data_IF_572340511976
#
_entry.id   IF_572340511976
#
_cell.length_a   1.000
_cell.length_b   1.000
_cell.length_c   1.000
_cell.angle_alpha   90.00
_cell.angle_beta   90.00
_cell.angle_gamma   90.00
#
_symmetry.space_group_name_H-M   'P 1'
#
loop_
_entity.id
_entity.type
_entity.pdbx_description
1 polymer ?
#
# COMPACT_ATOMS: atom_id res chain seq x y z
N UNK A 1 -10.65 -11.63 -15.99
CA UNK A 1 -9.30 -11.28 -16.28
C UNK A 1 -8.54 -10.44 -15.07
N UNK A 2 -7.20 -11.09 -15.29
CA UNK A 2 -6.15 -10.57 -14.98
C UNK A 2 -5.52 -9.03 -15.09
N UNK A 3 -5.99 -8.40 -13.90
CA UNK A 3 -5.61 -6.60 -14.24
C UNK A 3 -4.61 -6.25 -14.91
N UNK A 4 -3.39 -7.08 -15.14
CA UNK A 4 -1.99 -7.28 -15.80
C UNK A 4 -2.56 -7.41 -17.32
N UNK A 5 -3.45 -8.29 -17.70
CA UNK A 5 -4.07 -8.26 -19.39
C UNK A 5 -4.97 -6.90 -19.60
N UNK A 6 -5.67 -6.53 -18.43
CA UNK A 6 -6.37 -5.64 -18.94
C UNK A 6 -5.50 -4.15 -19.15
N UNK A 7 -4.74 -4.07 -18.39
CA UNK A 7 -3.40 -3.24 -18.32
C UNK A 7 -2.45 -2.99 -20.08
N UNK A 8 -2.25 -4.42 -20.19
CA UNK A 8 -1.74 -4.60 -21.50
C UNK A 8 -3.03 -4.31 -23.25
N UNK A 9 -3.70 -4.83 -22.43
CA UNK A 9 -4.98 -4.46 -23.34
C UNK A 9 -5.24 -2.98 -24.00
N UNK A 10 -5.01 -2.24 -22.48
CA UNK A 10 -5.42 -0.54 -22.99
C UNK A 10 -3.77 0.17 -22.62
N UNK A 11 -3.02 -0.35 -22.81
CA UNK A 11 -1.53 0.49 -22.70
C UNK A 11 -1.39 1.00 -21.63
N UNK A 12 -1.79 0.97 -20.59
CA UNK A 12 -1.71 1.14 -19.09
C UNK A 12 -0.37 0.65 -18.74
N UNK A 13 0.91 1.60 -17.95
CA UNK A 13 2.64 1.37 -17.66
C UNK A 13 2.58 0.09 -16.51
N UNK A 14 3.04 -0.98 -16.95
CA UNK A 14 3.47 -1.72 -15.69
C UNK A 14 4.31 -2.68 -16.00
N UNK A 15 4.71 -3.34 -15.08
CA UNK A 15 6.03 -4.38 -15.65
C UNK A 15 5.63 -5.43 -17.06
N UNK A 16 6.51 -5.52 -17.37
CA UNK A 16 6.47 -6.35 -18.30
C UNK A 16 6.17 -7.97 -17.47
N UNK A 17 5.56 -8.95 -18.54
CA UNK A 17 4.66 -9.98 -17.89
C UNK A 17 4.80 -10.86 -18.59
N UNK A 18 4.49 -12.40 -18.54
CA UNK A 18 4.26 -13.65 -19.14
C UNK A 18 3.30 -14.79 -17.79
N UNK A 19 2.10 -14.98 -18.77
CA UNK A 19 1.19 -15.80 -17.62
C UNK A 19 1.39 -16.93 -18.36
N UNK A 20 1.78 -18.41 -16.95
CA UNK A 20 2.20 -19.77 -17.44
C UNK A 20 1.20 -20.50 -16.43
N UNK A 21 0.68 -21.32 -17.41
CA UNK A 21 -0.14 -22.38 -16.73
C UNK A 21 0.34 -24.23 -17.11
N UNK A 22 1.94 -24.00 -17.17
CA UNK A 22 2.28 -24.79 -17.71
C UNK A 22 3.96 -24.58 -17.37
N UNK A 23 4.27 -25.76 -16.04
CA UNK A 23 5.38 -25.32 -14.89
C UNK A 23 6.80 -25.52 -16.21
N UNK A 24 6.47 -26.42 -17.11
CA UNK A 24 7.64 -26.46 -18.50
C UNK A 24 8.07 -25.35 -19.26
N UNK A 25 6.86 -24.19 -19.56
CA UNK A 25 6.71 -23.59 -19.93
C UNK A 25 7.42 -22.45 -19.45
N UNK A 26 6.93 -21.83 -18.13
CA UNK A 26 7.80 -21.40 -17.28
C UNK A 26 8.87 -21.49 -16.88
N UNK A 27 9.66 -22.67 -16.75
CA UNK A 27 10.76 -23.38 -16.85
C UNK A 27 12.24 -23.20 -17.91
N UNK A 28 11.10 -23.23 -19.13
CA UNK A 28 11.76 -22.79 -20.21
C UNK A 28 11.67 -20.93 -20.51
N UNK A 29 11.00 -19.71 -19.94
CA UNK A 29 10.63 -18.79 -20.42
C UNK A 29 11.85 -17.72 -19.01
N UNK A 30 12.29 -19.06 -17.77
CA UNK A 30 13.22 -18.55 -17.20
C UNK A 30 15.05 -18.66 -17.45
N UNK A 31 15.32 -19.47 -18.72
CA UNK A 31 16.34 -19.21 -19.32
C UNK A 31 16.86 -18.96 -19.94
N UNK A 32 15.71 -17.61 -20.68
CA UNK A 32 16.14 -16.51 -21.17
C UNK A 32 15.82 -14.95 -20.57
N UNK A 33 15.24 -15.51 -19.50
CA UNK A 33 14.77 -13.82 -18.76
C UNK A 33 16.08 -12.76 -18.11
N UNK A 34 16.11 -12.19 -17.85
CA UNK A 34 16.60 -11.26 -16.74
C UNK A 34 16.35 -11.29 -15.47
N UNK A 35 17.56 -11.14 -14.41
CA UNK A 35 16.99 -11.10 -12.84
C UNK A 35 17.60 -9.75 -12.16
N UNK A 36 17.00 -9.33 -11.19
CA UNK A 36 15.91 -10.10 -10.69
C UNK A 36 15.07 -10.28 -11.22
N UNK A 37 14.22 -11.41 -11.24
CA UNK A 37 12.95 -11.37 -11.56
C UNK A 37 11.05 -11.41 -10.57
N UNK A 38 10.73 -11.65 -11.26
CA UNK A 38 9.00 -11.44 -9.53
C UNK A 38 8.31 -12.43 -10.28
N UNK A 39 8.03 -13.88 -9.27
CA UNK A 39 7.48 -14.64 -9.24
C UNK A 39 5.56 -14.54 -8.69
N UNK A 40 4.93 -14.55 -9.46
CA UNK A 40 3.62 -14.71 -8.61
C UNK A 40 2.69 -15.58 -8.47
N UNK A 41 1.29 -16.33 -7.87
CA UNK A 41 0.93 -16.79 -7.83
C UNK A 41 -0.16 -16.15 -8.44
N UNK A 42 -1.18 -17.43 -9.60
CA UNK A 42 -1.94 -16.57 -9.94
C UNK A 42 -3.15 -16.29 -9.24
N UNK A 43 -3.61 -16.56 -8.13
CA UNK A 43 -4.84 -16.81 -7.59
C UNK A 43 -4.67 -15.68 -6.01
N UNK A 44 -5.81 -16.17 -5.34
CA UNK A 44 -5.86 -15.28 -3.73
C UNK A 44 -4.57 -15.98 -3.34
N UNK A 45 -3.34 -15.30 -2.61
CA UNK A 45 -2.65 -15.98 -1.73
C UNK A 45 -2.18 -15.20 -0.46
N UNK A 46 -3.07 -14.17 -0.63
CA UNK A 46 -3.08 -13.24 1.33
C UNK A 46 -1.53 -12.13 1.03
N UNK A 47 -0.83 -12.42 -0.14
CA UNK A 47 0.77 -11.49 -0.40
C UNK A 47 1.93 -12.39 0.17
N UNK A 48 1.19 -13.51 0.41
CA UNK A 48 2.39 -14.80 0.77
C UNK A 48 3.10 -15.08 -1.27
N UNK A 49 2.16 -14.88 -1.80
CA UNK A 49 2.89 -15.58 -3.20
C UNK A 49 3.37 -14.97 -3.99
N UNK A 50 4.35 -13.96 -3.47
CA UNK A 50 4.99 -13.34 -4.29
C UNK A 50 6.48 -13.87 -4.04
N UNK A 51 6.98 -14.19 -5.07
CA UNK A 51 9.20 -14.23 -4.88
C UNK A 51 9.37 -13.28 -5.43
N UNK A 52 10.78 -13.05 -4.99
CA UNK A 52 11.65 -12.22 -5.80
C UNK A 52 12.90 -13.05 -5.86
N UNK A 53 13.30 -13.45 -7.27
CA UNK A 53 14.24 -14.62 -7.64
C UNK A 53 15.42 -13.49 -7.83
N UNK A 54 16.57 -13.83 -7.51
CA UNK A 54 17.79 -12.95 -7.92
C UNK A 54 18.38 -13.64 -9.04
N UNK A 55 18.56 -14.88 -8.48
CA UNK A 55 19.61 -15.84 -9.65
C UNK A 55 18.25 -16.89 -10.77
N UNK A 56 18.70 -17.69 -11.51
CA UNK A 56 18.25 -18.74 -11.98
C UNK A 56 17.16 -20.35 -11.48
N UNK A 57 18.56 -20.19 -10.40
CA UNK A 57 17.96 -21.86 -9.92
C UNK A 57 17.30 -21.05 -8.41
N UNK A 58 16.91 -19.65 -7.61
CA UNK A 58 16.15 -19.62 -7.07
C UNK A 58 14.45 -19.80 -7.73
N UNK A 59 14.70 -19.05 -9.20
CA UNK A 59 13.22 -19.09 -9.98
C UNK A 59 12.81 -20.76 -10.21
N UNK A 60 13.77 -21.16 -10.35
CA UNK A 60 13.30 -22.44 -10.65
C UNK A 60 12.73 -23.43 -9.68
N UNK A 61 13.24 -23.10 -8.00
CA UNK A 61 12.87 -23.67 -6.82
C UNK A 61 11.20 -23.16 -6.85
N UNK A 62 11.16 -21.45 -7.18
CA UNK A 62 10.19 -20.64 -7.16
C UNK A 62 8.58 -21.44 -8.16
N UNK A 63 9.17 -21.55 -8.92
CA UNK A 63 8.23 -22.76 -10.14
C UNK A 63 7.40 -23.43 -9.42
N UNK A 64 8.61 -24.59 -9.13
CA UNK A 64 8.43 -25.95 -8.58
C UNK A 64 7.25 -25.61 -7.32
N UNK A 65 7.76 -24.65 -6.23
CA UNK A 65 7.17 -24.52 -5.34
C UNK A 65 5.53 -24.07 -5.44
N UNK A 66 5.42 -23.46 -6.31
CA UNK A 66 4.09 -22.41 -6.72
C UNK A 66 3.58 -23.39 -7.67
N UNK A 67 4.18 -24.10 -8.82
CA UNK A 67 3.06 -24.66 -10.00
C UNK A 67 2.48 -26.03 -9.46
N UNK A 68 3.97 -27.08 -8.96
CA UNK A 68 4.17 -28.08 -8.69
C UNK A 68 3.42 -28.55 -7.42
N UNK A 69 4.66 -28.20 -6.44
CA UNK A 69 3.95 -28.59 -4.93
C UNK A 69 3.03 -28.06 -4.29
N UNK A 70 2.22 -27.33 -5.28
CA UNK A 70 0.86 -26.40 -5.08
C UNK A 70 1.04 -25.68 -3.41
N UNK A 71 2.17 -24.97 -3.11
CA UNK A 71 2.08 -24.42 -2.05
C UNK A 71 1.03 -23.25 -1.90
N UNK A 72 0.44 -23.08 -2.53
CA UNK A 72 -0.44 -22.09 -2.48
C UNK A 72 -2.20 -22.89 -3.15
N UNK A 73 -1.67 -23.99 -3.29
CA UNK A 73 -3.17 -24.79 -3.84
C UNK A 73 -3.76 -24.26 -4.82
N UNK A 74 -4.63 -24.02 -5.26
CA UNK A 74 -5.14 -23.79 -6.34
C UNK A 74 -4.66 -23.40 -7.00
N UNK A 75 -4.62 -21.70 -6.29
CA UNK A 75 -4.19 -20.58 -6.73
C UNK A 75 -2.38 -20.66 -7.01
N UNK A 76 -2.06 -21.83 -7.08
CA UNK A 76 -0.89 -22.09 -7.73
C UNK A 76 -0.92 -22.86 -9.29
N UNK A 77 -2.09 -23.06 -9.73
CA UNK A 77 -2.69 -23.80 -10.62
C UNK A 77 -1.78 -23.14 -12.00
N UNK A 78 -1.87 -21.63 -11.78
CA UNK A 78 -1.32 -20.34 -12.90
C UNK A 78 -0.54 -19.62 -12.09
N UNK A 79 0.73 -18.94 -12.67
CA UNK A 79 1.72 -18.46 -12.73
C UNK A 79 2.18 -17.35 -13.68
N UNK A 80 2.13 -16.11 -12.94
CA UNK A 80 2.40 -14.81 -13.85
C UNK A 80 4.31 -14.37 -12.86
N UNK A 81 4.83 -14.48 -14.59
CA UNK A 81 6.73 -14.09 -14.29
C UNK A 81 6.66 -12.70 -14.50
N UNK A 82 7.23 -11.61 -14.15
CA UNK A 82 6.71 -10.17 -14.19
C UNK A 82 8.48 -9.56 -13.86
N UNK A 83 9.16 -8.68 -14.93
CA UNK A 83 10.33 -8.12 -14.83
C UNK A 83 10.20 -7.45 -13.15
N UNK A 84 11.63 -7.42 -12.20
CA UNK A 84 11.81 -6.81 -11.22
C UNK A 84 11.85 -4.91 -11.71
N UNK A 85 10.97 -4.59 -11.23
CA UNK A 85 10.97 -2.94 -11.08
C UNK A 85 11.73 -2.67 -9.98
N UNK A 86 12.64 -1.04 -10.46
CA UNK A 86 13.02 -0.72 -8.97
C UNK A 86 12.93 1.03 -9.41
N UNK A 87 12.81 1.28 -8.60
CA UNK A 87 12.13 2.63 -8.34
C UNK A 87 12.20 2.84 -6.87
N UNK A 88 11.07 4.15 -6.51
CA UNK A 88 10.44 4.10 -5.10
C UNK A 88 8.79 4.17 -5.66
N UNK A 89 8.68 3.24 -4.26
CA UNK A 89 6.93 2.87 -4.36
C UNK A 89 6.36 4.12 -3.61
N UNK A 90 5.20 4.34 -4.51
CA UNK A 90 4.09 5.44 -3.84
C UNK A 90 3.15 5.15 -3.88
N UNK A 91 1.56 5.56 -3.22
CA UNK A 91 0.98 5.03 -3.43
C UNK A 91 -0.03 6.23 -3.02
N UNK A 92 -0.96 6.19 -4.04
CA UNK A 92 -2.36 7.25 -4.77
C UNK A 92 -3.82 6.62 -4.53
N UNK A 93 -4.45 6.69 -3.83
CA UNK A 93 -6.15 6.57 -3.25
C UNK A 93 -6.76 7.43 -4.48
N UNK A 94 -8.04 7.21 -4.82
CA UNK A 94 -8.93 7.58 -5.37
C UNK A 94 -10.32 7.11 -5.47
N UNK A 95 -10.84 8.24 -5.24
CA UNK A 95 -12.52 8.01 -5.77
C UNK A 95 -12.72 7.97 -6.71
N UNK A 96 -13.53 6.98 -7.04
CA UNK A 96 -14.23 6.61 -8.59
C UNK A 96 -16.01 6.45 -8.31
N UNK A 97 -16.48 7.20 -9.61
CA UNK A 97 -18.18 6.85 -9.97
C UNK A 97 -18.25 5.73 -10.75
N UNK A 98 -17.56 5.21 -11.35
CA UNK A 98 -17.92 4.69 -12.53
C UNK A 98 -17.09 5.05 -13.91
N UNK A 99 -17.18 6.59 -13.79
CA UNK A 99 -16.59 7.66 -15.39
C UNK A 99 -15.54 8.66 -14.69
N UNK A 100 -16.04 9.18 -13.52
CA UNK A 100 -14.89 10.02 -13.25
C UNK A 100 -14.00 9.48 -12.08
N UNK A 101 -12.47 10.08 -11.84
CA UNK A 101 -11.74 9.62 -11.23
C UNK A 101 -10.96 10.62 -10.36
N UNK A 102 -11.26 11.22 -8.94
CA UNK A 102 -10.50 12.21 -8.26
C UNK A 102 -9.29 11.23 -7.70
N UNK A 103 -8.51 11.70 -7.42
CA UNK A 103 -7.13 11.46 -7.03
C UNK A 103 -6.65 11.86 -5.38
N UNK A 104 -6.43 10.93 -4.27
CA UNK A 104 -6.38 12.06 -3.21
C UNK A 104 -4.74 12.23 -3.07
N UNK A 105 -4.23 13.15 -2.30
CA UNK A 105 -2.94 13.61 -1.66
C UNK A 105 -1.91 12.13 -2.04
N UNK A 106 -0.69 11.73 -2.76
CA UNK A 106 0.10 10.84 -2.95
C UNK A 106 0.62 10.44 -1.19
N UNK A 107 1.01 9.18 -1.11
CA UNK A 107 1.39 8.86 0.14
C UNK A 107 2.79 7.83 0.14
N UNK A 108 3.53 7.24 0.80
CA UNK A 108 4.49 6.47 0.90
C UNK A 108 4.68 5.88 1.95
N UNK A 109 4.30 4.46 2.02
CA UNK A 109 4.37 3.15 3.09
C UNK A 109 6.09 2.98 3.01
N UNK A 110 6.10 2.03 4.00
CA UNK A 110 7.24 1.82 4.52
C UNK A 110 7.00 0.20 5.35
N UNK A 111 7.12 -1.08 3.98
CA UNK A 111 6.47 -2.75 4.01
C UNK A 111 7.38 -3.46 4.51
N UNK A 112 9.12 -2.76 5.09
CA UNK A 112 9.36 -3.85 5.99
C UNK A 112 9.20 -3.86 7.42
N UNK A 113 9.27 -5.29 7.96
CA UNK A 113 9.23 -4.87 9.46
C UNK A 113 10.10 -4.24 10.21
N UNK A 114 11.85 -4.47 9.84
CA UNK A 114 12.91 -3.55 10.47
C UNK A 114 13.08 -2.43 9.91
N UNK A 115 13.82 -1.62 10.62
CA UNK A 115 14.49 -0.40 10.15
C UNK A 115 15.47 -0.77 9.46
N UNK A 116 15.88 0.09 8.41
CA UNK A 116 16.40 0.45 6.93
C UNK A 116 16.17 -0.91 6.17
N UNK A 117 14.79 -0.88 5.68
CA UNK A 117 13.61 -1.99 5.45
C UNK A 117 14.64 -3.28 5.10
N UNK A 118 14.52 -3.18 5.97
CA UNK A 118 15.56 -4.75 6.48
C UNK A 118 13.90 -6.12 7.17
N UNK A 119 14.13 -7.26 7.21
CA UNK A 119 13.34 -8.71 8.14
C UNK A 119 12.06 -8.71 6.76
N UNK A 120 10.94 -9.05 7.52
CA UNK A 120 9.85 -9.56 6.50
C UNK A 120 9.35 -8.64 5.91
N UNK A 121 8.07 -8.69 5.14
CA UNK A 121 7.24 -7.86 4.46
C UNK A 121 6.11 -7.71 5.38
N UNK A 122 5.63 -6.75 5.30
CA UNK A 122 4.13 -6.03 6.50
C UNK A 122 2.98 -6.20 5.60
N UNK A 123 1.96 -5.70 6.61
CA UNK A 123 0.87 -4.95 6.01
C UNK A 123 1.08 -3.55 6.10
N UNK A 124 2.84 -2.79 6.35
CA UNK A 124 2.76 -1.30 6.75
C UNK A 124 3.21 -1.22 7.71
N UNK A 125 4.25 -0.68 8.34
CA UNK A 125 4.69 -0.04 9.37
C UNK A 125 4.86 0.81 9.81
N UNK A 126 4.65 2.01 8.88
CA UNK A 126 4.74 3.82 8.36
C UNK A 126 4.22 3.84 7.13
N UNK A 127 3.69 5.36 7.34
CA UNK A 127 3.47 6.18 6.15
C UNK A 127 3.40 7.61 6.25
N UNK A 128 3.77 7.93 5.21
CA UNK A 128 3.37 9.97 5.38
C UNK A 128 2.98 10.22 3.82
N UNK A 129 2.94 11.45 4.14
CA UNK A 129 1.81 12.31 3.10
C UNK A 129 2.06 13.96 3.27
N UNK A 130 2.12 14.58 1.91
CA UNK A 130 2.28 13.84 0.70
C UNK A 130 4.09 13.14 0.35
N UNK A 131 4.08 12.32 -0.39
CA UNK A 131 5.38 11.83 -1.00
C UNK A 131 6.31 13.09 -1.56
N UNK A 132 7.04 13.48 -1.47
CA UNK A 132 8.13 14.81 -2.27
C UNK A 132 8.42 13.89 -3.77
N UNK A 133 8.34 13.24 -3.56
CA UNK A 133 9.19 12.56 -4.60
C UNK A 133 7.91 12.00 -6.04
N UNK A 134 6.71 12.37 -5.49
CA UNK A 134 5.25 12.73 -6.49
C UNK A 134 5.10 14.08 -7.04
N UNK A 135 6.10 14.09 -7.80
CA UNK A 135 5.85 15.63 -8.39
C UNK A 135 4.72 15.77 -9.35
N UNK A 136 4.59 17.01 -9.64
CA UNK A 136 3.29 17.15 -10.39
C UNK A 136 3.66 16.77 -11.83
N UNK A 137 4.60 16.41 -12.44
CA UNK A 137 4.93 15.86 -14.20
C UNK A 137 4.36 14.79 -13.86
N UNK A 138 4.73 13.85 -12.48
CA UNK A 138 4.43 12.56 -12.23
C UNK A 138 3.30 12.23 -11.90
N UNK A 139 2.14 13.26 -11.33
CA UNK A 139 0.67 13.52 -11.61
C UNK A 139 0.37 13.26 -12.55
N UNK A 140 0.26 14.31 -13.25
CA UNK A 140 0.37 14.65 -14.84
C UNK A 140 0.22 13.14 -16.09
N UNK A 141 1.37 12.78 -15.55
CA UNK A 141 1.69 11.77 -16.40
C UNK A 141 0.42 10.86 -15.77
N UNK A 142 0.52 9.96 -14.67
CA UNK A 142 -0.24 9.26 -14.24
C UNK A 142 -1.77 9.77 -14.75
N UNK A 143 -2.65 10.59 -14.45
CA UNK A 143 -3.92 11.22 -14.80
C UNK A 143 -3.75 10.45 -16.31
N UNK A 144 -3.05 11.11 -16.96
CA UNK A 144 -3.28 10.80 -18.53
C UNK A 144 -3.06 9.38 -18.88
N UNK A 145 -1.91 8.92 -18.45
CA UNK A 145 -1.55 7.20 -18.90
C UNK A 145 -2.02 6.26 -17.88
N UNK A 146 -2.53 6.39 -16.67
CA UNK A 146 -2.70 5.47 -15.50
C UNK A 146 -4.46 5.18 -14.60
N UNK A 147 -4.56 6.69 -14.25
CA UNK A 147 -5.46 6.67 -13.70
C UNK A 147 -7.04 6.40 -14.40
N UNK A 148 -7.43 7.77 -15.38
CA UNK A 148 -8.62 7.65 -16.11
C UNK A 148 -8.74 6.45 -16.99
N UNK A 149 -7.59 6.02 -17.71
CA UNK A 149 -7.92 4.85 -18.45
C UNK A 149 -7.44 3.31 -17.68
N UNK A 150 -7.13 3.77 -16.34
CA UNK A 150 -7.81 2.41 -15.57
C UNK A 150 -9.19 1.96 -15.68
N UNK A 151 -10.00 3.43 -15.19
CA UNK A 151 -11.35 3.71 -15.43
C UNK A 151 -12.36 3.01 -16.63
N UNK A 152 -11.98 3.60 -17.97
CA UNK A 152 -12.16 3.50 -19.12
C UNK A 152 -11.95 2.52 -18.93
N UNK A 153 -11.00 1.71 -18.75
CA UNK A 153 -11.05 0.37 -19.14
C UNK A 153 -11.55 -0.74 -18.27
N UNK A 154 -11.71 -0.56 -17.72
CA UNK A 154 -13.12 -1.39 -16.47
C UNK A 154 -14.49 -0.70 -17.49
N UNK A 155 -14.83 0.28 -17.40
CA UNK A 155 -15.89 0.45 -17.98
C UNK A 155 -15.80 -0.02 -19.38
N UNK A 156 -15.47 -0.07 -20.18
CA UNK A 156 -15.30 -1.04 -21.58
C UNK A 156 -15.29 -2.33 -21.61
N UNK A 157 -14.85 -2.68 -20.64
CA UNK A 157 -15.02 -4.53 -20.15
C UNK A 157 -16.25 -4.82 -19.72
N UNK A 158 -16.87 -3.79 -19.86
CA UNK A 158 -18.62 -3.85 -18.53
C UNK A 158 -18.43 -3.85 -17.02
N UNK A 159 -17.40 -3.68 -16.64
CA UNK A 159 -17.17 -3.53 -15.46
C UNK A 159 -17.15 -2.57 -14.44
N UNK A 160 -17.65 -1.65 -14.85
CA UNK A 160 -17.63 -0.33 -13.72
C UNK A 160 -17.31 -0.23 -12.37
N UNK A 161 -16.31 0.28 -11.97
CA UNK A 161 -15.92 0.39 -10.48
C UNK A 161 -16.37 1.49 -10.41
N UNK A 162 -17.35 1.43 -8.87
CA UNK A 162 -17.44 2.82 -7.75
C UNK A 162 -16.75 2.47 -6.75
N UNK A 163 -16.16 3.56 -5.89
CA UNK A 163 -15.50 3.38 -4.82
C UNK A 163 -13.82 3.76 -4.41
N UNK A 164 -13.17 2.70 -4.02
CA UNK A 164 -11.85 3.67 -3.74
C UNK A 164 -11.41 2.57 -4.61
N UNK A 165 -10.18 2.85 -5.31
CA UNK A 165 -8.91 2.25 -5.88
C UNK A 165 -7.66 2.81 -5.37
N UNK A 166 -7.00 2.25 -5.07
CA UNK A 166 -5.44 2.29 -4.50
C UNK A 166 -4.85 1.71 -5.82
N UNK A 167 -3.81 2.65 -5.93
CA UNK A 167 -3.06 2.49 -7.09
C UNK A 167 -1.35 2.34 -6.15
N UNK A 168 -0.63 1.02 -6.18
CA UNK A 168 1.04 1.18 -6.03
C UNK A 168 1.72 1.36 -6.96
N UNK A 169 2.07 2.78 -7.06
CA UNK A 169 3.04 2.89 -8.72
C UNK A 169 4.29 2.61 -7.93
N UNK A 170 5.54 2.18 -9.02
CA UNK A 170 6.82 2.20 -8.77
C UNK A 170 7.02 3.52 -9.72
N UNK A 171 7.97 4.14 -8.80
CA UNK A 171 8.48 5.75 -10.01
C UNK A 171 9.97 4.91 -10.40
N UNK A 172 10.15 4.45 -11.81
CA UNK A 172 11.10 4.10 -12.37
C UNK A 172 11.60 4.57 -12.96
N UNK A 173 12.88 4.96 -13.51
CA UNK A 173 13.61 5.64 -14.59
C UNK A 173 13.17 6.05 -15.81
N UNK A 174 11.93 4.84 -16.65
CA UNK A 174 11.75 4.91 -17.47
C UNK A 174 9.80 5.69 -17.11
N UNK A 175 9.83 6.23 -15.73
CA UNK A 175 8.84 6.40 -15.83
C UNK A 175 7.70 6.11 -15.03
N UNK A 176 6.38 6.48 -14.30
CA UNK A 176 5.46 5.74 -13.58
C UNK A 176 5.08 4.87 -13.94
N UNK A 177 5.31 3.45 -12.82
CA UNK A 177 4.75 1.88 -13.60
C UNK A 177 3.68 1.69 -12.56
N UNK A 178 2.26 0.95 -12.98
CA UNK A 178 1.53 0.06 -12.21
C UNK A 178 2.09 -0.73 -11.18
N UNK A 179 2.47 -0.58 -10.24
CA UNK A 179 2.37 -2.16 -9.32
C UNK A 179 1.75 -2.99 -8.71
N UNK A 180 0.54 -2.95 -8.02
CA UNK A 180 -1.11 -3.07 -7.88
C UNK A 180 -2.01 -2.69 -8.05
N UNK A 181 -2.73 -2.88 -7.62
CA UNK A 181 -4.40 -2.40 -7.29
C UNK A 181 -5.02 -3.30 -6.41
N UNK A 182 -5.56 -2.16 -5.18
CA UNK A 182 -6.60 -2.41 -4.32
C UNK A 182 -7.86 -2.07 -4.39
N UNK A 183 -9.05 -2.11 -4.42
CA UNK A 183 -10.24 -1.78 -4.37
C UNK A 183 -11.13 -1.63 -3.10
N UNK A 184 -10.17 -0.72 -2.12
CA UNK A 184 -10.11 -0.26 -0.99
C UNK A 184 -9.46 0.65 -0.61
N UNK A 185 -9.45 1.59 1.14
CA UNK A 185 -8.50 2.05 0.92
C UNK A 185 -7.08 1.33 1.70
N UNK A 186 -5.81 2.16 1.58
CA UNK A 186 -4.40 1.81 2.04
C UNK A 186 -4.67 1.88 3.58
N UNK A 187 -4.35 0.84 3.87
CA UNK A 187 -3.81 0.79 5.54
C UNK A 187 -2.04 0.40 6.00
N UNK A 188 -1.48 1.17 6.06
CA UNK A 188 -1.57 2.88 6.84
C UNK A 188 -1.26 4.09 6.39
N UNK A 189 -1.96 3.71 4.93
CA UNK A 189 -2.11 5.06 4.00
C UNK A 189 -3.02 5.89 4.52
N UNK A 190 -4.04 5.51 4.75
CA UNK A 190 -5.92 6.32 5.18
C UNK A 190 -5.46 7.12 6.16
N UNK A 191 -4.24 6.78 7.01
CA UNK A 191 -4.43 7.56 8.27
C UNK A 191 -3.26 8.72 8.19
N UNK A 192 -2.39 8.95 7.45
CA UNK A 192 -2.10 10.03 6.79
C UNK A 192 -2.78 10.84 5.48
N UNK A 193 -4.23 10.49 4.51
CA UNK A 193 -4.08 10.97 3.64
C UNK A 193 -5.44 11.75 4.46
N UNK A 194 -6.82 11.04 5.05
CA UNK A 194 -7.86 11.87 5.13
C UNK A 194 -7.69 12.39 6.66
N UNK A 195 -6.36 12.41 7.36
CA UNK A 195 -6.29 13.68 8.48
C UNK A 195 -6.28 14.84 7.78
N UNK A 196 -5.65 14.98 6.26
CA UNK A 196 -5.58 16.40 5.54
C UNK A 196 -6.77 16.53 4.81
N UNK A 197 -7.46 16.08 4.37
CA UNK A 197 -9.09 16.22 3.68
C UNK A 197 -10.12 17.38 4.21
N UNK A 198 -10.14 18.04 3.98
CA UNK A 198 -10.70 19.16 3.96
C UNK A 198 -12.70 19.07 3.25
N UNK A 199 -12.53 18.06 2.34
CA UNK A 199 -13.89 18.11 1.71
C UNK A 199 -14.73 17.06 2.74
N UNK A 200 -15.95 17.12 2.79
CA UNK A 200 -16.49 16.19 3.71
C UNK A 200 -16.15 14.52 3.15
N UNK A 201 -16.35 13.46 3.58
CA UNK A 201 -15.86 12.63 2.95
C UNK A 201 -17.14 11.74 2.94
N UNK A 202 -18.16 12.32 3.49
CA UNK A 202 -19.72 11.40 3.24
C UNK A 202 -20.45 11.92 1.93
N UNK A 203 -19.85 13.56 1.69
CA UNK A 203 -20.55 13.86 0.55
C UNK A 203 -19.17 13.62 -0.74
N UNK A 204 -18.28 13.16 -1.03
CA UNK A 204 -17.69 12.52 -1.41
C UNK A 204 -17.95 10.85 -1.83
N UNK A 205 -18.30 10.44 -0.86
CA UNK A 205 -18.88 8.84 -1.16
C UNK A 205 -20.65 8.51 -1.50
N UNK A 206 -21.11 9.55 -1.42
CA UNK A 206 -22.68 9.97 -2.15
C UNK A 206 -22.29 10.71 -3.56
N UNK A 207 -21.47 11.19 -4.25
CA UNK A 207 -21.10 11.47 -5.24
C UNK A 207 -20.15 10.49 -5.80
N UNK A 208 -19.51 9.04 -5.22
CA UNK A 208 -19.55 8.61 -6.09
C UNK A 208 -20.60 7.48 -6.12
N UNK A 209 -21.50 7.44 -5.43
CA UNK A 209 -22.76 6.17 -5.32
C UNK A 209 -23.95 6.81 -6.45
N UNK A 210 -24.09 8.35 -7.05
CA UNK A 210 -25.04 8.62 -7.52
C UNK A 210 -24.46 9.31 -8.93
N UNK A 211 -22.65 9.09 -9.42
CA UNK A 211 -21.94 9.21 -10.29
C UNK A 211 -22.07 10.91 -10.88
N UNK A 212 -21.31 11.66 -9.63
CA UNK A 212 -21.61 13.04 -9.80
C UNK A 212 -20.76 13.47 -9.03
N UNK A 213 -19.35 12.86 -9.61
CA UNK A 213 -18.11 12.81 -8.70
C UNK A 213 -17.37 14.36 -9.18
N UNK A 214 -17.82 14.21 -10.35
CA UNK A 214 -17.25 15.46 -11.21
C UNK A 214 -17.10 16.83 -10.64
N UNK A 215 -18.78 16.43 -9.58
CA UNK A 215 -19.29 17.83 -9.39
C UNK A 215 -18.54 18.29 -7.89
N UNK A 216 -17.66 17.30 -7.80
CA UNK A 216 -16.85 17.60 -6.41
C UNK A 216 -15.64 17.96 -6.57
N UNK A 217 -15.13 19.29 -5.65
CA UNK A 217 -13.87 19.65 -5.73
C UNK A 217 -13.52 19.21 -4.42
N UNK A 218 -12.37 18.40 -4.98
CA UNK A 218 -11.79 17.50 -3.78
C UNK A 218 -10.52 18.01 -3.06
N UNK A 219 -10.39 18.74 -2.09
CA UNK A 219 -9.63 19.72 -1.31
C UNK A 219 -9.14 18.80 -0.24
N UNK A 220 -7.37 19.18 -0.10
CA UNK A 220 -6.62 18.93 1.34
C UNK A 220 -6.46 19.82 1.76
N UNK A 221 -6.09 19.66 3.07
CA UNK A 221 -4.68 20.82 3.63
C UNK A 221 -3.77 20.66 3.27
N UNK A 222 -2.85 22.44 3.32
CA UNK A 222 -1.30 22.56 2.60
C UNK A 222 -0.50 21.89 3.74
N UNK A 223 -0.81 20.90 4.41
CA UNK A 223 -0.03 20.25 5.49
C UNK A 223 0.87 19.18 4.82
N UNK A 224 1.67 18.48 6.45
CA UNK A 224 1.92 17.03 6.04
C UNK A 224 1.36 15.96 7.30
N UNK A 225 1.20 14.88 6.64
CA UNK A 225 1.40 13.97 8.10
C UNK A 225 2.12 12.75 7.97
N UNK A 226 2.64 12.19 8.93
CA UNK A 226 3.26 11.01 9.29
C UNK A 226 2.72 10.10 10.39
N UNK A 227 2.58 8.84 10.39
CA UNK A 227 1.98 7.34 10.44
C UNK A 227 2.71 6.96 11.22
N UNK A 228 2.98 6.33 12.42
CA UNK A 228 3.82 5.85 12.95
C UNK A 228 3.44 3.85 13.16
N UNK A 229 3.42 2.66 12.93
CA UNK A 229 2.52 1.93 13.10
C UNK A 229 3.11 1.57 14.41
N UNK A 230 2.37 1.21 15.76
CA UNK A 230 3.14 0.40 16.78
C UNK A 230 2.80 -0.68 16.44
N UNK A 231 3.52 -1.79 16.51
CA UNK A 231 3.20 -2.98 16.54
C UNK A 231 3.53 -4.55 18.03
N UNK A 232 2.77 -5.44 18.01
CA UNK A 232 3.61 -6.45 19.10
C UNK A 232 5.10 -7.14 18.17
N UNK A 233 5.56 -6.87 19.00
CA UNK A 233 6.87 -7.48 18.86
C UNK A 233 6.85 -8.81 18.20
N UNK A 234 7.69 -8.79 17.27
CA UNK A 234 7.62 -10.49 17.13
C UNK A 234 6.71 -10.91 15.88
N UNK A 235 5.55 -10.01 15.22
CA UNK A 235 5.27 -9.41 14.12
C UNK A 235 6.10 -9.20 13.03
N UNK A 236 5.71 -9.65 11.29
CA UNK A 236 4.63 -10.53 11.37
C UNK A 236 4.74 -12.01 11.94
N UNK A 237 5.42 -12.70 12.11
CA UNK A 237 5.54 -14.17 12.31
C UNK A 237 4.54 -14.52 13.45
N UNK A 238 5.06 -14.18 14.87
CA UNK A 238 4.38 -14.66 15.51
C UNK A 238 4.68 -13.85 16.83
N UNK A 239 3.46 -13.55 17.80
CA UNK A 239 3.64 -12.04 18.92
C UNK A 239 2.51 -12.37 19.95
N UNK A 240 2.30 -11.90 21.05
CA UNK A 240 1.78 -12.06 22.32
C UNK A 240 0.28 -11.04 22.15
N UNK A 241 -0.01 -11.48 22.52
CA UNK A 241 -1.97 -10.21 22.77
C UNK A 241 -1.81 -10.31 24.13
N UNK A 242 -2.82 -9.99 24.30
CA UNK A 242 -3.62 -9.11 25.61
C UNK A 242 -3.05 -8.18 26.91
N UNK A 243 -2.08 -7.12 26.16
CA UNK A 243 -1.44 -6.59 26.98
C UNK A 243 -2.10 -5.17 27.46
N UNK A 244 -2.44 -4.59 28.23
CA UNK A 244 -3.16 -3.59 28.55
C UNK A 244 -2.34 -2.41 27.91
N UNK A 245 -3.27 -1.35 27.25
CA UNK A 245 -2.45 -0.37 26.32
C UNK A 245 -2.97 1.19 27.44
N UNK A 246 -2.23 2.32 27.49
CA UNK A 246 -1.95 3.05 27.88
C UNK A 246 -1.87 3.97 27.37
N UNK A 247 -2.00 5.67 27.84
CA UNK A 247 -1.37 7.21 27.14
C UNK A 247 -2.70 7.25 26.13
N UNK A 248 -3.73 7.00 25.57
CA UNK A 248 -4.85 7.26 25.00
C UNK A 248 -5.38 9.37 25.74
N UNK A 249 -5.65 9.17 26.81
CA UNK A 249 -5.52 10.52 27.19
C UNK A 249 -4.76 11.42 26.73
N UNK A 250 -3.44 11.12 26.22
CA UNK A 250 -2.72 11.91 25.83
C UNK A 250 -2.99 12.76 24.39
N UNK A 251 -3.83 11.98 23.63
CA UNK A 251 -4.23 12.71 22.34
C UNK A 251 -5.80 13.70 23.01
N UNK A 252 -6.01 13.57 23.77
CA UNK A 252 -7.37 14.12 24.20
C UNK A 252 -7.30 15.83 23.51
N UNK A 253 -7.88 16.39 23.27
CA UNK A 253 -8.35 18.25 22.55
C UNK A 253 -6.65 18.68 22.26
N UNK A 254 -5.75 17.22 21.41
CA UNK A 254 -4.53 17.95 20.83
C UNK A 254 -4.90 17.74 19.08
N UNK A 255 -4.86 19.46 18.55
CA UNK A 255 -5.22 18.77 17.22
C UNK A 255 -4.20 18.66 16.55
N UNK A 256 -4.49 17.75 15.44
CA UNK A 256 -3.35 17.42 14.53
C UNK A 256 -2.68 16.12 15.15
N UNK A 257 -3.18 15.92 16.08
CA UNK A 257 -2.46 14.45 16.83
C UNK A 257 -3.61 13.44 16.76
N UNK A 258 -3.41 11.97 15.88
CA UNK A 258 -4.50 10.85 15.96
C UNK A 258 -4.12 9.55 16.19
N UNK A 259 -4.71 8.69 16.98
CA UNK A 259 -4.16 7.55 17.61
C UNK A 259 -5.46 6.29 17.07
N UNK A 260 -4.90 5.74 15.68
CA UNK A 260 -6.03 4.75 15.28
C UNK A 260 -5.94 3.28 15.47
N UNK A 261 -7.10 2.40 15.64
CA UNK A 261 -6.55 1.21 16.47
C UNK A 261 -6.90 0.67 15.26
N UNK A 262 -5.87 -0.93 15.61
CA UNK A 262 -6.23 -1.45 14.14
C UNK A 262 -6.08 -2.83 15.08
N UNK A 263 -5.40 -4.06 15.62
CA UNK A 263 -5.37 -4.92 16.52
C UNK A 263 -5.23 -4.88 17.51
N UNK A 264 -6.59 -4.18 17.99
CA UNK A 264 -6.98 -3.71 19.71
C UNK A 264 -8.20 -4.67 19.96
N UNK A 265 -8.42 -4.55 21.29
CA UNK A 265 -9.54 -5.39 21.58
C UNK A 265 -10.24 -4.29 23.03
N UNK A 266 -11.47 -4.10 23.22
CA UNK A 266 -12.16 -3.53 24.70
C UNK A 266 -11.97 -4.73 25.13
N UNK A 267 -11.64 -4.59 26.81
CA UNK A 267 -12.14 -5.82 28.07
C UNK A 267 -11.87 -5.21 29.48
N UNK A 268 -12.22 -6.02 30.59
CA UNK A 268 -12.78 -5.44 31.37
C UNK A 268 -11.18 -4.42 32.43
N UNK A 269 -10.73 -4.79 32.04
CA UNK A 269 -8.70 -4.14 32.00
C UNK A 269 -8.90 -3.01 31.08
N UNK A 270 -9.84 -2.95 30.43
CA UNK A 270 -9.01 -1.40 29.40
C UNK A 270 -9.06 -1.97 28.20
N UNK A 271 -8.64 -1.26 27.10
CA UNK A 271 -8.29 -1.76 25.70
C UNK A 271 -6.88 -2.69 25.92
N UNK A 272 -6.94 -3.35 25.08
CA UNK A 272 -5.79 -4.25 24.87
C UNK A 272 -5.14 -4.69 24.10
N UNK A 273 -3.95 -4.95 23.59
CA UNK A 273 -3.22 -5.48 22.35
C UNK A 273 -3.97 -6.68 21.59
N UNK A 274 -4.60 -7.03 20.57
CA UNK A 274 -5.56 -8.11 20.16
C UNK A 274 -4.48 -8.41 18.63
N UNK A 275 -3.70 -7.79 17.86
CA UNK A 275 -3.10 -8.33 16.49
C UNK A 275 -1.59 -7.67 16.40
N UNK A 276 -1.15 -7.85 15.25
CA UNK A 276 0.32 -8.01 15.01
C UNK A 276 0.73 -6.25 14.62
N UNK A 277 0.08 -5.41 14.05
CA UNK A 277 -0.25 -4.25 14.34
C UNK A 277 -1.22 -3.77 15.50
N UNK A 278 -0.63 -3.02 15.88
CA UNK A 278 -1.74 -2.69 17.49
C UNK A 278 -2.55 -1.50 17.23
N UNK A 279 -1.60 -0.02 17.02
CA UNK A 279 -2.44 0.75 16.45
C UNK A 279 -1.00 1.97 15.59
N UNK A 280 -2.09 2.81 14.95
CA UNK A 280 -1.47 3.82 14.44
C UNK A 280 -1.04 5.56 14.88
N UNK A 281 0.36 5.77 15.12
CA UNK A 281 0.31 6.99 15.44
C UNK A 281 0.15 7.54 14.74
N UNK A 282 -0.58 8.79 14.56
CA UNK A 282 -0.31 10.19 13.62
C UNK A 282 -0.42 11.45 13.62
N UNK A 283 0.69 12.02 13.72
CA UNK A 283 0.66 13.50 13.68
C UNK A 283 0.85 14.40 11.96
N UNK A 284 0.43 15.43 12.33
CA UNK A 284 0.10 16.70 11.22
C UNK A 284 1.25 17.36 11.45
N UNK A 285 2.22 18.53 10.48
CA UNK A 285 2.88 19.46 10.46
C UNK A 285 2.50 20.33 9.40
N UNK A 286 3.11 21.53 9.73
CA UNK A 286 3.58 22.34 8.28
C UNK A 286 4.15 21.88 7.16
N UNK A 287 4.98 20.69 7.37
CA UNK A 287 5.81 20.43 6.82
C UNK A 287 6.45 18.74 6.98
N UNK A 288 6.76 17.69 6.06
CA UNK A 288 7.38 16.53 6.79
C UNK A 288 7.96 15.96 7.80
N UNK A 289 8.66 16.97 7.73
CA UNK A 289 9.63 17.14 9.04
C UNK A 289 9.37 17.57 10.09
N UNK A 290 8.61 18.29 10.21
CA UNK A 290 7.33 18.93 11.56
C UNK A 290 6.54 17.43 12.00
N UNK A 291 6.34 17.44 10.71
CA UNK A 291 4.70 15.61 10.89
C UNK A 291 5.56 14.76 11.22
N UNK A 292 7.01 14.46 11.29
CA UNK A 292 7.88 13.17 11.08
C UNK A 292 8.11 13.20 13.03
N UNK A 293 8.75 14.72 13.61
CA UNK A 293 9.01 15.14 14.41
C UNK A 293 7.51 14.82 15.57
N UNK A 294 6.60 15.18 15.15
CA UNK A 294 5.13 14.98 15.98
C UNK A 294 5.16 14.08 16.45
N UNK A 295 5.03 12.60 14.95
CA UNK A 295 4.73 11.75 15.22
C UNK A 295 5.25 10.72 16.22
N UNK A 296 6.72 10.60 16.17
CA UNK A 296 7.74 10.44 16.98
C UNK A 296 7.41 10.90 18.23
N UNK A 297 7.35 12.13 18.66
CA UNK A 297 6.71 12.51 20.24
C UNK A 297 5.67 11.85 20.68
N UNK A 298 4.31 11.90 19.85
CA UNK A 298 3.73 11.30 20.18
C UNK A 298 3.20 9.90 20.61
N UNK A 299 4.34 8.81 19.50
CA UNK A 299 4.63 7.69 20.20
C UNK A 299 4.85 7.46 21.45
N UNK A 300 5.51 7.99 21.60
CA UNK A 300 6.40 7.81 23.41
C UNK A 300 5.09 8.30 24.14
N UNK A 301 3.61 8.77 23.76
CA UNK A 301 2.87 9.14 24.62
C UNK A 301 1.67 7.66 25.49
N UNK A 302 2.09 6.59 24.39
CA UNK A 302 1.20 5.34 24.15
C UNK A 302 2.15 3.75 25.20
N UNK A 303 1.86 3.84 25.45
CA UNK A 303 2.92 2.70 26.81
C UNK A 303 2.08 1.01 26.57
N UNK A 304 2.32 0.25 26.17
CA UNK A 304 1.85 -1.60 26.45
C UNK A 304 3.50 -2.07 26.39
N UNK A 305 3.29 -3.38 26.81
CA UNK A 305 4.88 -4.32 26.90
C UNK A 305 4.31 -4.99 25.67
N UNK A 306 5.67 -5.37 25.03
CA UNK A 306 5.96 -5.80 23.85
C UNK A 306 5.81 -4.70 22.86
N UNK A 307 5.94 -3.66 23.01
CA UNK A 307 5.57 -2.22 22.19
C UNK A 307 6.59 -2.55 20.90
N UNK A 308 6.59 -2.39 19.76
CA UNK A 308 7.51 -2.53 18.55
C UNK A 308 7.24 -1.51 17.22
N UNK A 309 7.72 -0.76 16.60
CA UNK A 309 8.00 0.25 15.66
C UNK A 309 9.55 0.77 15.13
N UNK A 310 9.08 1.14 13.98
CA UNK A 310 10.12 1.39 13.18
C UNK A 310 10.94 3.25 14.07
N UNK A 311 12.29 3.36 13.99
CA UNK A 311 12.12 4.52 13.88
C UNK A 311 12.65 5.34 13.21
N UNK A 312 12.53 4.95 11.74
CA UNK A 312 13.50 5.45 9.90
C UNK A 312 12.31 5.79 9.84
N UNK A 313 10.67 5.82 10.05
CA UNK A 313 9.44 5.98 9.31
C UNK A 313 9.80 7.34 8.95
N UNK A 314 9.77 8.08 7.47
CA UNK A 314 9.76 8.95 6.57
C UNK A 314 11.10 9.45 6.67
N UNK A 315 12.13 8.37 6.45
CA UNK A 315 13.64 9.11 6.39
C UNK A 315 13.91 9.43 4.87
N UNK A 316 13.27 8.81 3.67
CA UNK A 316 13.60 9.31 2.56
C UNK A 316 12.85 10.89 2.47
N UNK A 317 12.54 11.44 3.72
CA UNK A 317 11.98 12.58 3.28
C UNK A 317 13.47 13.63 3.18
N UNK A 318 14.67 13.38 4.28
CA UNK A 318 15.67 13.87 4.21
C UNK A 318 16.71 13.66 2.45
N UNK A 319 16.32 13.11 1.83
CA UNK A 319 16.84 13.18 0.31
C UNK A 319 16.08 13.72 -0.91
N UNK A 320 14.59 14.08 0.03
CA UNK A 320 14.38 15.54 -0.78
C UNK A 320 14.18 16.58 -1.30
#
# INVERSE_FOLDING_TARGET
>A
MLFRSLMKKYHIPTAAYENFDDPEKALAYLETAKFPIVLKAYGLALGKGVLICQTLEEAKDGVKSIMQDKKFGASGNRMVIEEFMTGREVSVLSFVDGKTIKTMTSAQDHKRAGDGDTGLNTGGMGTFSPSPFYTKEVDEFCKKYIYQPTVDAMAAEGREFKGIIFFGLMLTADGPKVLEYNARFGDPETQVVLPRMKTDLVDVFEACIDGTLDQIDLEFEDNAAVCVVLASDGYPVQYEKGYVISGFENFKDKDGYYVFHAGTKKTEKGIVTNGGRVLGVTATGADLKKARANAYDAVNWISFDNKYYRHDIGKAIDEA
#
